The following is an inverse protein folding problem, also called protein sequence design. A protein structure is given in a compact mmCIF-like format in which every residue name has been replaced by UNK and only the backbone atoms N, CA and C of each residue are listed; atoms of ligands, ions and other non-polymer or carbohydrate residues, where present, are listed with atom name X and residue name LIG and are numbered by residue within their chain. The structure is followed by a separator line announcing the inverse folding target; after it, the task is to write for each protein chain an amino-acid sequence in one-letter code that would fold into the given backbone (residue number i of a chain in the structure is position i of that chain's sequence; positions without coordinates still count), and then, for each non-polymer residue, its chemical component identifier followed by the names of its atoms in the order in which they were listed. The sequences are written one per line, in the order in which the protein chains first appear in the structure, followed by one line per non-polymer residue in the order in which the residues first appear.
data_IF_672751573743
#
_entry.id   IF_672751573743
#
_cell.length_a   1.000
_cell.length_b   1.000
_cell.length_c   1.000
_cell.angle_alpha   90.00
_cell.angle_beta   90.00
_cell.angle_gamma   90.00
#
_symmetry.space_group_name_H-M   'P 1'
#
loop_
_entity.id
_entity.type
_entity.pdbx_description
1 polymer ?
#
# COMPACT_ATOMS: atom_id res chain seq x y z
N UNK A 1 -7.01 -15.09 54.99
CA UNK A 1 -7.55 -14.46 53.88
C UNK A 1 -6.41 -13.67 52.33
N UNK A 2 -5.76 -12.74 53.15
CA UNK A 2 -4.93 -11.86 51.88
C UNK A 2 -4.11 -12.80 51.23
N UNK A 3 -3.56 -13.26 51.77
CA UNK A 3 -2.48 -14.20 50.93
C UNK A 3 -3.09 -15.05 49.06
N UNK A 4 -4.26 -15.45 49.73
CA UNK A 4 -4.64 -16.03 48.06
C UNK A 4 -5.33 -15.31 47.53
N UNK A 5 -5.68 -13.65 48.00
CA UNK A 5 -6.41 -12.75 47.13
C UNK A 5 -4.89 -12.23 46.15
N UNK A 6 -4.12 -11.82 46.35
CA UNK A 6 -2.61 -11.69 46.06
C UNK A 6 -2.59 -12.53 44.82
N UNK A 7 -2.01 -13.92 45.49
CA UNK A 7 -2.57 -14.78 44.61
C UNK A 7 -2.84 -14.88 43.44
N UNK A 8 -4.03 -14.63 43.63
CA UNK A 8 -5.00 -14.99 42.23
C UNK A 8 -4.98 -13.57 41.37
N UNK A 9 -4.61 -12.10 42.35
CA UNK A 9 -4.67 -11.48 41.28
C UNK A 9 -3.33 -11.19 40.61
N UNK A 10 -2.29 -11.64 41.17
CA UNK A 10 -0.94 -11.82 40.57
C UNK A 10 -0.86 -13.04 38.61
N UNK A 11 -1.92 -13.96 39.25
CA UNK A 11 -1.93 -14.69 38.29
C UNK A 11 -3.03 -14.33 37.23
N UNK A 12 -3.76 -13.67 37.32
CA UNK A 12 -4.81 -12.84 36.32
C UNK A 12 -4.22 -11.91 35.63
N UNK A 13 -3.47 -10.79 36.11
CA UNK A 13 -2.10 -9.96 35.55
C UNK A 13 -1.30 -10.72 35.04
N UNK A 14 -0.84 -12.10 35.05
CA UNK A 14 0.36 -12.37 33.90
C UNK A 14 -0.29 -13.43 33.05
N UNK A 15 -1.92 -13.81 33.11
CA UNK A 15 -2.37 -14.01 32.07
C UNK A 15 -2.99 -13.31 30.98
N UNK A 16 -3.59 -11.87 31.32
CA UNK A 16 -4.21 -10.67 30.65
C UNK A 16 -2.89 -10.08 29.88
N UNK A 17 -1.42 -10.28 30.18
CA UNK A 17 -0.25 -9.77 29.74
C UNK A 17 -0.08 -10.57 28.88
N UNK A 18 0.12 -12.11 28.97
CA UNK A 18 0.69 -13.21 28.08
C UNK A 18 -0.61 -12.98 27.20
N UNK A 19 -1.49 -13.25 27.30
CA UNK A 19 -2.53 -13.26 26.41
C UNK A 19 -2.59 -11.70 24.85
N UNK A 20 -2.33 -10.80 25.82
CA UNK A 20 -2.28 -9.49 25.15
C UNK A 20 -1.49 -9.16 24.27
N UNK A 21 -0.21 -9.75 24.72
CA UNK A 21 1.48 -9.86 23.57
C UNK A 21 0.81 -11.16 22.46
N UNK A 22 0.01 -12.19 22.53
CA UNK A 22 -0.56 -13.39 21.87
C UNK A 22 -0.98 -12.54 20.79
N UNK A 23 -1.81 -11.78 21.03
CA UNK A 23 -2.87 -11.13 20.07
C UNK A 23 -2.23 -10.17 19.51
N UNK A 24 -1.47 -9.48 19.61
CA UNK A 24 -0.54 -8.65 19.23
C UNK A 24 0.66 -8.75 18.08
N UNK A 25 0.89 -10.03 18.55
CA UNK A 25 1.88 -10.59 17.65
C UNK A 25 0.65 -11.42 16.76
N UNK A 26 -0.05 -11.83 16.17
CA UNK A 26 -1.09 -12.69 15.58
C UNK A 26 -2.33 -11.36 14.83
N UNK A 27 -2.10 -10.74 14.76
CA UNK A 27 -3.08 -9.94 14.56
C UNK A 27 -2.93 -8.67 13.13
N UNK A 28 -1.30 -8.69 13.55
CA UNK A 28 -0.58 -7.87 11.82
C UNK A 28 -0.26 -9.03 10.48
N UNK A 29 -0.44 -9.79 10.74
CA UNK A 29 0.60 -11.07 9.78
C UNK A 29 -0.92 -11.78 9.02
N UNK A 30 -2.13 -11.55 9.88
CA UNK A 30 -3.46 -12.64 9.51
C UNK A 30 -4.14 -11.27 8.42
N UNK A 31 -3.91 -9.84 8.58
CA UNK A 31 -4.51 -8.99 7.41
C UNK A 31 -3.78 -9.06 6.25
N UNK A 32 -2.25 -9.28 6.52
CA UNK A 32 -1.68 -8.93 4.97
C UNK A 32 -1.73 -9.98 4.33
N UNK A 33 -1.94 -11.31 4.84
CA UNK A 33 -2.02 -13.12 4.39
C UNK A 33 -3.09 -12.67 3.55
N UNK A 34 -4.59 -11.93 4.00
CA UNK A 34 -5.72 -12.21 3.28
C UNK A 34 -5.80 -11.16 1.92
N UNK A 35 -4.86 -10.30 1.82
CA UNK A 35 -4.83 -9.12 0.81
C UNK A 35 -4.03 -9.97 -0.36
N UNK A 36 -2.98 -10.53 0.05
CA UNK A 36 -2.33 -10.97 -1.29
C UNK A 36 -3.34 -12.37 -1.76
N UNK A 37 -3.85 -12.52 -1.52
CA UNK A 37 -5.28 -13.56 -1.51
C UNK A 37 -6.26 -12.82 -2.75
N UNK A 38 -6.53 -11.37 -2.46
CA UNK A 38 -7.44 -10.72 -3.33
C UNK A 38 -7.12 -10.25 -4.17
N UNK A 39 -6.11 -9.31 -3.95
CA UNK A 39 -5.29 -8.63 -5.48
C UNK A 39 -3.86 -8.99 -4.96
N UNK A 40 -3.14 -9.87 -5.79
CA UNK A 40 -2.13 -10.20 -5.29
C UNK A 40 -1.24 -9.52 -6.21
N UNK A 41 -1.05 -8.65 -7.55
CA UNK A 41 -0.57 -8.03 -8.20
C UNK A 41 -0.71 -6.39 -7.61
N UNK A 42 -1.23 -5.97 -7.23
CA UNK A 42 -1.62 -4.60 -6.45
C UNK A 42 -0.47 -5.03 -4.64
N UNK A 43 -0.87 -5.69 -4.04
CA UNK A 43 -0.09 -6.57 -3.12
C UNK A 43 1.50 -6.19 -3.29
N UNK A 44 2.02 -7.10 -4.46
CA UNK A 44 3.18 -7.05 -4.49
C UNK A 44 3.97 -5.81 -5.54
N UNK A 45 3.04 -5.11 -5.89
CA UNK A 45 3.14 -3.57 -6.18
C UNK A 45 3.70 -2.45 -5.32
N UNK A 46 2.40 -2.55 -4.46
CA UNK A 46 2.87 -1.90 -2.99
C UNK A 46 4.05 -2.22 -2.14
N UNK A 47 4.40 -3.52 -2.40
CA UNK A 47 5.76 -4.59 -1.50
C UNK A 47 7.23 -3.38 -2.38
N UNK A 48 6.68 -3.74 -3.64
CA UNK A 48 7.77 -3.71 -4.50
C UNK A 48 8.27 -2.44 -4.12
N UNK A 49 7.29 -0.87 -3.76
CA UNK A 49 7.47 0.59 -3.71
C UNK A 49 8.24 0.55 -2.24
N UNK A 50 7.49 0.19 -0.77
CA UNK A 50 7.93 0.22 0.26
C UNK A 50 9.41 -0.23 0.71
N UNK A 51 9.40 -1.67 0.20
CA UNK A 51 10.97 -2.11 0.07
C UNK A 51 12.18 -1.64 -0.29
N UNK A 52 11.36 -1.10 -1.51
CA UNK A 52 12.53 -0.87 -2.65
C UNK A 52 13.04 -1.88 -3.18
N UNK A 53 12.39 -2.68 -3.02
CA UNK A 53 12.71 -4.19 -4.33
C UNK A 53 11.93 -4.58 -5.08
N UNK A 54 12.98 -4.52 -6.43
CA UNK A 54 12.31 -4.96 -7.83
C UNK A 54 11.61 -6.33 -7.60
N UNK A 55 11.97 -7.14 -6.61
CA UNK A 55 12.39 -9.06 -6.84
C UNK A 55 10.54 -9.04 -6.91
N UNK A 56 9.89 -8.13 -5.94
CA UNK A 56 8.07 -8.17 -6.09
C UNK A 56 7.75 -7.83 -7.35
N UNK A 57 8.16 -7.08 -8.29
CA UNK A 57 7.80 -6.43 -9.14
C UNK A 57 7.49 -7.41 -10.31
N UNK A 58 7.83 -8.58 -10.30
CA UNK A 58 7.57 -9.73 -11.07
C UNK A 58 6.09 -10.24 -11.35
N UNK A 59 5.17 -10.31 -10.52
CA UNK A 59 3.90 -10.41 -10.08
C UNK A 59 2.98 -9.42 -10.21
N UNK A 60 3.58 -8.52 -10.93
CA UNK A 60 2.54 -7.10 -10.86
C UNK A 60 2.22 -7.18 -12.40
N UNK A 61 0.97 -6.75 -12.50
CA UNK A 61 0.22 -6.30 -13.94
C UNK A 61 0.92 -5.76 -15.09
N UNK A 62 1.62 -4.52 -14.65
CA UNK A 62 2.78 -4.47 -15.22
C UNK A 62 4.55 -4.42 -14.42
N UNK A 63 5.45 -4.58 -14.70
CA UNK A 63 6.59 -5.30 -14.14
C UNK A 63 7.54 -4.02 -14.67
N UNK A 64 7.57 -4.00 -15.50
CA UNK A 64 8.49 -2.46 -16.43
C UNK A 64 8.23 -1.19 -15.23
N UNK A 65 6.60 -1.06 -15.37
CA UNK A 65 6.30 0.14 -14.64
C UNK A 65 6.44 0.24 -13.11
N UNK A 66 6.46 -0.79 -12.78
CA UNK A 66 7.04 -1.09 -11.01
C UNK A 66 8.69 -0.93 -11.03
N UNK A 67 9.07 -1.58 -11.91
CA UNK A 67 10.97 -1.61 -11.68
C UNK A 67 11.21 0.12 -12.00
N UNK A 68 9.80 0.73 -12.92
CA UNK A 68 10.40 2.08 -13.14
C UNK A 68 10.85 2.82 -12.46
N UNK A 69 9.30 2.91 -11.30
CA UNK A 69 8.66 3.61 -10.20
C UNK A 69 10.11 3.12 -8.71
N UNK A 70 10.33 1.87 -8.66
CA UNK A 70 10.88 1.46 -7.57
C UNK A 70 12.45 2.53 -8.35
N UNK A 71 12.98 1.92 -8.80
CA UNK A 71 14.63 2.69 -9.17
C UNK A 71 14.63 3.59 -10.06
N UNK A 72 13.36 4.77 -9.59
CA UNK A 72 13.60 5.91 -10.46
C UNK A 72 13.90 6.32 -11.68
N UNK A 73 14.28 4.99 -12.88
CA UNK A 73 14.88 5.42 -13.99
C UNK A 73 13.74 4.97 -15.12
N UNK A 74 13.41 5.81 -16.10
CA UNK A 74 12.30 5.91 -17.01
C UNK A 74 13.18 5.24 -18.37
N UNK A 75 14.46 4.79 -17.93
CA UNK A 75 14.71 3.75 -19.20
C UNK A 75 13.77 2.45 -19.01
N UNK A 76 12.83 2.09 -18.10
CA UNK A 76 11.97 1.11 -17.76
C UNK A 76 10.70 1.45 -18.13
N UNK A 77 10.29 2.62 -18.50
CA UNK A 77 8.86 3.48 -18.97
C UNK A 77 8.97 3.32 -20.87
N UNK A 78 9.23 1.67 -21.50
CA UNK A 78 9.25 1.05 -22.61
C UNK A 78 8.17 0.78 -22.88
N UNK A 79 6.81 0.53 -22.52
CA UNK A 79 5.92 0.09 -22.86
C UNK A 79 5.06 1.10 -23.63
N UNK A 80 4.36 0.91 -24.85
CA UNK A 80 3.81 1.50 -25.82
C UNK A 80 2.51 2.39 -25.11
N UNK A 81 1.82 1.82 -24.27
CA UNK A 81 0.87 2.02 -23.48
C UNK A 81 0.74 3.22 -22.43
N UNK A 82 2.16 2.86 -21.49
CA UNK A 82 2.15 3.50 -21.05
C UNK A 82 3.01 4.74 -20.28
N UNK A 83 3.81 4.75 -21.45
CA UNK A 83 5.27 5.89 -21.53
C UNK A 83 4.99 6.72 -20.71
N UNK A 84 4.00 7.94 -21.63
CA UNK A 84 3.98 9.08 -21.27
C UNK A 84 3.52 9.06 -19.23
N UNK A 85 2.71 8.36 -19.16
CA UNK A 85 1.88 8.59 -17.49
C UNK A 85 3.65 8.02 -16.52
N UNK A 86 4.26 6.64 -17.05
CA UNK A 86 5.25 6.39 -16.42
C UNK A 86 6.29 7.72 -15.99
N UNK A 87 6.23 8.41 -17.54
CA UNK A 87 7.50 9.24 -17.43
C UNK A 87 7.41 10.11 -16.64
N UNK A 88 5.38 10.62 -16.51
CA UNK A 88 5.20 11.19 -15.80
C UNK A 88 5.50 11.14 -14.13
N UNK A 89 5.00 10.02 -13.83
CA UNK A 89 5.20 9.84 -11.88
C UNK A 89 6.95 9.30 -11.94
N UNK A 90 7.67 9.43 -12.65
CA UNK A 90 9.03 9.42 -12.56
C UNK A 90 9.57 10.39 -12.54
N UNK A 91 9.46 11.28 -13.59
CA UNK A 91 9.73 13.05 -13.80
C UNK A 91 9.06 14.15 -12.36
N UNK A 92 8.12 13.27 -11.81
CA UNK A 92 7.44 14.31 -11.41
C UNK A 92 6.88 15.35 -11.56
N UNK A 93 6.24 15.03 -13.23
CA UNK A 93 5.66 16.05 -14.20
C UNK A 93 4.41 15.54 -15.01
N UNK A 94 3.48 15.98 -13.94
CA UNK A 94 1.73 16.01 -14.36
C UNK A 94 1.14 16.69 -15.43
N UNK A 95 2.42 17.54 -16.14
CA UNK A 95 2.21 18.17 -17.53
C UNK A 95 2.54 16.67 -19.16
N UNK A 96 3.46 15.88 -18.60
CA UNK A 96 2.95 14.75 -19.43
C UNK A 96 1.82 13.51 -19.10
N UNK A 97 1.17 14.17 -18.31
CA UNK A 97 -0.58 13.19 -18.65
C UNK A 97 -1.35 14.11 -19.38
N UNK A 98 -2.19 13.04 -19.65
CA UNK A 98 -3.33 13.37 -20.72
C UNK A 98 -4.23 14.05 -19.78
N UNK A 99 -5.00 15.61 -20.07
CA UNK A 99 -5.46 16.68 -19.66
C UNK A 99 -6.94 16.07 -18.68
N UNK A 100 -7.78 14.96 -18.64
CA UNK A 100 -8.64 14.22 -17.65
C UNK A 100 -8.04 12.94 -17.12
N UNK A 101 -6.92 13.29 -17.34
CA UNK A 101 -6.05 11.68 -16.28
C UNK A 101 -5.92 12.38 -15.26
N UNK A 102 -6.62 12.44 -14.10
CA UNK A 102 -6.62 12.74 -13.13
C UNK A 102 -5.70 12.23 -11.78
N UNK A 103 -5.82 11.08 -12.11
CA UNK A 103 -4.98 9.90 -11.51
C UNK A 103 -3.75 9.57 -12.00
N UNK A 104 -3.45 10.06 -13.13
CA UNK A 104 -2.00 10.42 -13.43
C UNK A 104 -1.33 11.66 -12.76
N UNK A 105 -1.91 12.75 -13.14
CA UNK A 105 -2.23 14.30 -12.43
C UNK A 105 -1.21 13.97 -11.18
N UNK A 106 -2.18 13.26 -10.21
CA UNK A 106 -2.46 13.21 -8.82
C UNK A 106 -1.14 12.65 -8.20
N UNK A 107 -0.75 11.61 -8.67
CA UNK A 107 0.69 10.61 -8.60
C UNK A 107 1.83 11.46 -9.62
N UNK A 108 1.85 11.85 -10.28
CA UNK A 108 2.87 12.71 -10.86
C UNK A 108 3.25 13.56 -10.31
N UNK A 109 2.15 15.03 -9.27
CA UNK A 109 2.59 15.76 -8.81
C UNK A 109 2.68 15.51 -6.97
N UNK A 110 2.01 14.44 -6.92
CA UNK A 110 1.87 13.73 -5.29
C UNK A 110 1.03 14.69 -4.52
N UNK A 111 -0.22 15.13 -5.38
CA UNK A 111 -1.44 15.83 -5.08
C UNK A 111 -2.73 15.32 -4.84
N UNK A 112 -2.90 14.53 -3.66
CA UNK A 112 -4.25 13.70 -3.88
C UNK A 112 -5.50 14.58 -4.07
N UNK A 113 -5.49 16.00 -4.02
CA UNK A 113 -6.48 16.93 -4.72
C UNK A 113 -7.39 16.52 -5.70
N UNK A 114 -6.38 16.11 -6.99
CA UNK A 114 -6.76 15.93 -8.07
C UNK A 114 -7.82 14.54 -7.73
N UNK A 115 -7.36 13.96 -6.70
CA UNK A 115 -8.70 12.31 -6.68
C UNK A 115 -9.92 12.78 -6.85
N UNK A 116 -10.33 14.08 -5.57
CA UNK A 116 -11.34 14.44 -6.01
C UNK A 116 -12.32 14.68 -6.66
N UNK A 117 -11.47 14.70 -7.99
CA UNK A 117 -12.41 14.83 -9.79
C UNK A 117 -12.65 13.77 -10.43
N UNK A 118 -12.58 12.29 -9.51
CA UNK A 118 -12.60 11.13 -9.67
C UNK A 118 -14.08 10.83 -8.58
N UNK A 119 -14.71 9.51 -9.70
CA UNK A 119 -16.09 9.25 -8.51
C UNK A 119 -15.61 7.96 -7.11
N UNK A 120 -16.17 8.28 -6.23
CA UNK A 120 -16.52 8.46 -4.74
C UNK A 120 -14.95 7.11 -4.27
N UNK A 121 -15.55 5.96 -5.10
CA UNK A 121 -14.48 4.52 -5.47
C UNK A 121 -13.26 5.05 -5.66
N UNK A 122 -13.33 4.96 -6.59
CA UNK A 122 -11.92 5.49 -7.79
C UNK A 122 -11.29 6.63 -6.89
N UNK A 123 -11.47 7.40 -5.93
CA UNK A 123 -10.82 8.18 -5.17
C UNK A 123 -10.14 8.08 -3.73
N UNK A 124 -10.62 7.52 -3.15
CA UNK A 124 -10.21 6.95 -2.29
C UNK A 124 -9.14 5.39 -3.04
N UNK A 125 -9.30 5.26 -3.93
CA UNK A 125 -8.37 4.01 -4.03
C UNK A 125 -7.27 5.02 -5.02
N UNK A 126 -7.27 6.20 -6.24
CA UNK A 126 -6.14 7.31 -5.98
C UNK A 126 -5.32 7.87 -4.74
N UNK A 127 -6.29 8.04 -3.55
CA UNK A 127 -5.50 9.08 -2.83
C UNK A 127 -4.90 7.60 -2.03
N UNK A 128 -5.21 6.75 -1.97
CA UNK A 128 -4.55 5.36 -1.05
C UNK A 128 -3.10 5.35 -1.80
N UNK A 129 -3.08 5.20 -3.30
CA UNK A 129 -1.73 5.00 -4.15
C UNK A 129 -0.83 6.03 -4.14
N UNK A 130 -1.04 7.22 -3.92
CA UNK A 130 -0.11 8.42 -3.90
C UNK A 130 -0.03 8.46 -2.74
N UNK A 131 -0.40 8.14 -1.81
CA UNK A 131 0.08 8.17 -0.26
C UNK A 131 0.92 7.07 -0.14
N UNK A 132 1.02 6.22 -0.39
CA UNK A 132 1.40 4.87 -0.30
C UNK A 132 1.16 4.45 0.96
N UNK A 133 -0.10 5.13 1.58
CA UNK A 133 -0.18 5.30 3.16
C UNK A 133 -0.99 3.41 3.64
N UNK A 134 -0.32 2.72 4.40
CA UNK A 134 -1.19 1.56 5.22
C UNK A 134 -2.42 1.61 5.36
N UNK A 135 -2.63 2.53 5.73
CA UNK A 135 -4.27 3.22 6.55
C UNK A 135 -5.37 3.00 4.85
N UNK A 136 -4.77 3.39 4.07
CA UNK A 136 -5.63 2.96 2.64
C UNK A 136 -5.55 2.03 2.14
N UNK A 137 -4.70 1.26 2.26
CA UNK A 137 -4.03 -0.31 2.10
C UNK A 137 -4.96 -0.76 3.10
N UNK A 138 -6.25 -0.83 3.55
CA UNK A 138 -7.09 -1.66 4.47
C UNK A 138 -7.42 -3.07 3.30
N UNK A 139 -8.06 -3.59 4.24
CA UNK A 139 -8.93 -4.32 3.72
C UNK A 139 -10.12 -3.77 2.36
N UNK A 140 -10.45 -3.37 3.33
CA UNK A 140 -11.97 -2.91 2.51
C UNK A 140 -11.77 -2.01 1.14
N UNK A 141 -10.25 -1.38 1.37
CA UNK A 141 -10.05 -0.62 -0.14
C UNK A 141 -8.93 -1.63 -1.11
N UNK A 142 -8.42 -2.55 -0.52
CA UNK A 142 -7.56 -3.84 -1.47
C UNK A 142 -8.18 -4.71 -1.15
N UNK A 143 -9.22 -5.29 -1.23
CA UNK A 143 -10.13 -6.40 -0.11
C UNK A 143 -11.48 -6.34 -0.32
#
# INVERSE_FOLDING_TARGET
MEKKIILIITITVLCLSTLGILFYFLLPSQQIKSCEEINEELYNYVMAIKNQDISYCGNTGNPDFCKAHVMKDISFCNTQENTNYCKAIITENEGLCPAEDWWCKADASKNPSYCNKMPEKEREQCKADITLNEKYYTQENLC
#
